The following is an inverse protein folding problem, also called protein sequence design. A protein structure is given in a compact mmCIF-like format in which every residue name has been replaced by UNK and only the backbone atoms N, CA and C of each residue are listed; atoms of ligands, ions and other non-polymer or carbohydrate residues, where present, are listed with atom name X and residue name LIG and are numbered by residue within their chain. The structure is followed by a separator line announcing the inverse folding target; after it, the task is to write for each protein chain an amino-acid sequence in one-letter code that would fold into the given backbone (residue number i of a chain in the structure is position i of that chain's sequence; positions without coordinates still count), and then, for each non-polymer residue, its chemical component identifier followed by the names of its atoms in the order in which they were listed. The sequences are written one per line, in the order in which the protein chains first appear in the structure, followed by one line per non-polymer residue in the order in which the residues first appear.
data_IF_678901317186
#
_entry.id   IF_678901317186
#
_cell.length_a   1.000
_cell.length_b   1.000
_cell.length_c   1.000
_cell.angle_alpha   90.00
_cell.angle_beta   90.00
_cell.angle_gamma   90.00
#
_symmetry.space_group_name_H-M   'P 1'
#
loop_
_entity.id
_entity.type
_entity.pdbx_description
1 polymer ?
#
# COMPACT_ATOMS: atom_id res chain seq x y z
N UNK A 1 -1.50 -7.03 22.32
CA UNK A 1 -2.33 -6.63 21.28
C UNK A 1 -1.28 -6.42 20.02
N UNK A 2 -0.57 -6.33 19.44
CA UNK A 2 -0.20 -5.91 18.34
C UNK A 2 0.34 -7.01 18.14
N UNK A 3 1.16 -7.44 19.06
CA UNK A 3 2.06 -8.82 18.51
C UNK A 3 1.58 -10.12 18.41
N UNK A 4 0.41 -10.61 18.71
CA UNK A 4 -0.68 -11.32 18.18
C UNK A 4 -1.44 -11.14 17.09
N UNK A 5 -1.50 -9.85 16.81
CA UNK A 5 -1.90 -9.82 15.14
C UNK A 5 -1.12 -9.47 14.53
N UNK A 6 -0.15 -9.36 14.93
CA UNK A 6 1.67 -9.67 13.65
C UNK A 6 1.85 -10.72 13.53
N UNK A 7 1.76 -11.71 14.42
CA UNK A 7 1.48 -13.44 14.45
C UNK A 7 1.31 -13.89 13.04
N UNK A 8 -0.36 -12.95 12.88
CA UNK A 8 -1.35 -13.74 11.77
C UNK A 8 -0.65 -13.69 10.32
N UNK A 9 0.09 -12.77 9.90
CA UNK A 9 0.80 -11.88 8.52
C UNK A 9 1.19 -13.25 8.10
N UNK A 10 1.84 -14.33 9.13
CA UNK A 10 2.56 -15.39 8.45
C UNK A 10 3.09 -15.40 7.31
N UNK A 11 2.21 -16.09 6.27
CA UNK A 11 2.52 -16.45 5.22
C UNK A 11 2.40 -15.24 3.63
N UNK A 12 2.07 -14.40 4.33
CA UNK A 12 2.00 -12.92 3.44
C UNK A 12 3.04 -11.71 4.36
N UNK A 13 4.16 -12.19 4.65
CA UNK A 13 5.19 -11.12 5.00
C UNK A 13 6.00 -10.69 4.15
N UNK A 14 5.76 -11.44 2.85
CA UNK A 14 6.28 -10.76 1.76
C UNK A 14 5.87 -9.41 1.10
N UNK A 15 4.74 -9.75 0.82
CA UNK A 15 3.68 -9.10 0.57
C UNK A 15 3.39 -7.68 1.31
N UNK A 16 3.27 -7.83 2.42
CA UNK A 16 3.55 -6.85 3.65
C UNK A 16 4.93 -6.08 4.00
N UNK A 17 6.24 -6.57 3.51
CA UNK A 17 6.85 -6.14 3.44
C UNK A 17 7.32 -5.23 2.16
N UNK A 18 6.79 -5.71 0.79
CA UNK A 18 7.17 -5.07 -0.30
C UNK A 18 5.83 -4.22 -0.56
N UNK A 19 4.88 -3.77 -0.09
CA UNK A 19 4.16 -2.96 -0.25
C UNK A 19 4.50 -1.63 0.70
N UNK A 20 5.61 -0.91 1.64
CA UNK A 20 5.58 -0.16 2.05
C UNK A 20 7.11 0.61 1.50
N UNK A 21 7.52 -0.46 0.89
CA UNK A 21 9.22 -0.35 -0.20
C UNK A 21 8.04 -0.20 -1.68
N UNK A 22 7.17 -0.64 -2.04
CA UNK A 22 6.93 0.31 -3.27
C UNK A 22 6.38 1.27 -3.01
N UNK A 23 5.43 1.80 -1.93
CA UNK A 23 4.99 3.12 -1.73
C UNK A 23 5.79 4.23 -1.62
N UNK A 24 6.73 3.71 -1.21
CA UNK A 24 8.32 4.91 -0.63
C UNK A 24 8.78 5.22 -1.60
N UNK A 25 9.31 3.95 -2.96
CA UNK A 25 10.02 4.31 -4.40
C UNK A 25 8.48 5.49 -5.10
N UNK A 26 7.47 5.13 -5.20
CA UNK A 26 6.44 6.12 -5.90
C UNK A 26 6.77 7.55 -5.14
N UNK A 27 6.44 7.49 -3.51
CA UNK A 27 6.89 8.84 -2.87
C UNK A 27 7.97 10.00 -3.44
N UNK A 28 8.68 9.32 -3.66
CA UNK A 28 10.03 9.62 -4.05
C UNK A 28 9.79 10.24 -5.63
N UNK A 29 9.84 9.36 -6.45
CA UNK A 29 9.33 9.79 -8.08
C UNK A 29 8.33 10.97 -7.79
N UNK A 30 7.34 11.13 -7.12
CA UNK A 30 6.30 12.43 -7.09
C UNK A 30 7.24 13.34 -6.15
N UNK A 31 8.27 13.35 -5.73
CA UNK A 31 8.98 14.31 -5.13
C UNK A 31 9.71 14.77 -6.23
N UNK A 32 10.47 13.76 -6.89
CA UNK A 32 10.97 14.12 -8.01
C UNK A 32 10.60 14.71 -8.85
N UNK A 33 9.36 15.10 -9.20
CA UNK A 33 8.49 16.02 -10.75
C UNK A 33 8.51 17.16 -10.11
N UNK A 34 8.48 17.63 -9.36
CA UNK A 34 8.33 19.37 -9.13
C UNK A 34 9.92 19.75 -9.12
N UNK A 35 11.27 18.74 -8.87
CA UNK A 35 12.40 18.89 -9.45
C UNK A 35 12.70 18.88 -10.78
N UNK A 36 12.32 18.25 -11.72
CA UNK A 36 12.06 18.21 -13.24
C UNK A 36 11.63 19.29 -13.38
N UNK A 37 10.12 19.94 -13.00
CA UNK A 37 9.68 21.13 -13.13
C UNK A 37 10.87 22.33 -13.51
N UNK A 38 11.20 22.41 -12.48
CA UNK A 38 12.28 23.39 -11.73
C UNK A 38 13.07 23.22 -12.41
N UNK A 39 13.77 22.17 -13.27
CA UNK A 39 14.80 22.38 -14.25
C UNK A 39 13.98 22.52 -15.68
N UNK A 40 12.95 22.16 -16.20
CA UNK A 40 12.06 23.12 -17.27
C UNK A 40 12.11 24.61 -17.14
N UNK A 41 11.55 24.87 -15.87
CA UNK A 41 12.00 26.23 -16.05
C UNK A 41 13.17 26.84 -16.04
N UNK A 42 14.46 26.41 -15.18
CA UNK A 42 15.38 27.30 -14.74
C UNK A 42 16.79 26.90 -16.45
N UNK A 43 16.40 25.76 -17.01
CA UNK A 43 17.36 25.58 -17.66
C UNK A 43 16.62 25.39 -19.40
N UNK A 44 15.02 25.30 -19.57
CA UNK A 44 14.37 25.44 -20.48
C UNK A 44 14.08 27.05 -21.33
N UNK A 45 13.08 27.41 -20.19
CA UNK A 45 12.82 28.82 -20.49
C UNK A 45 13.60 29.63 -20.01
N UNK A 46 14.31 30.15 -18.88
CA UNK A 46 15.17 30.82 -18.16
C UNK A 46 16.61 30.92 -18.93
N UNK A 47 16.46 30.07 -20.06
CA UNK A 47 18.73 29.64 -19.99
C UNK A 47 19.20 30.62 -20.41
N UNK A 48 20.51 30.07 -20.42
CA UNK A 48 21.50 31.20 -20.06
C UNK A 48 21.97 32.22 -20.86
N UNK A 49 21.38 32.33 -22.40
CA UNK A 49 21.66 33.77 -22.77
C UNK A 49 19.70 34.34 -23.13
N UNK A 50 19.15 34.27 -22.27
CA UNK A 50 17.66 34.98 -22.59
C UNK A 50 16.96 34.44 -23.48
N UNK A 51 17.13 33.86 -24.29
CA UNK A 51 16.15 32.86 -25.30
C UNK A 51 16.46 31.28 -25.18
N UNK A 52 14.95 31.38 -24.80
CA UNK A 52 14.54 29.91 -23.95
C UNK A 52 15.48 28.95 -25.38
N UNK A 53 15.84 27.59 -24.43
CA UNK A 53 16.06 26.26 -25.19
C UNK A 53 14.71 25.50 -25.24
N UNK A 54 13.92 26.27 -26.55
CA UNK A 54 13.00 24.59 -26.74
C UNK A 54 12.77 23.23 -26.65
N UNK A 55 14.34 22.82 -27.04
CA UNK A 55 15.05 21.54 -27.24
C UNK A 55 15.25 20.93 -26.25
N UNK A 56 15.58 21.34 -24.92
CA UNK A 56 15.62 21.17 -23.74
C UNK A 56 14.54 21.27 -23.51
N UNK A 57 13.37 21.85 -22.68
CA UNK A 57 11.85 21.88 -22.51
C UNK A 57 11.11 20.52 -22.88
N UNK A 58 11.48 20.01 -24.37
CA UNK A 58 11.32 18.80 -25.06
C UNK A 58 11.64 17.62 -24.01
N UNK A 59 12.97 17.39 -23.97
CA UNK A 59 13.48 16.25 -23.39
C UNK A 59 13.42 16.17 -22.41
N UNK A 60 13.15 17.49 -21.09
CA UNK A 60 12.58 17.15 -19.93
C UNK A 60 11.29 17.14 -19.61
N UNK A 61 10.53 17.01 -20.26
CA UNK A 61 9.02 17.16 -20.75
C UNK A 61 8.91 15.79 -20.63
N UNK A 62 9.76 15.13 -22.14
CA UNK A 62 9.97 13.88 -22.31
C UNK A 62 10.09 13.06 -20.70
N UNK A 63 10.91 13.37 -20.08
CA UNK A 63 11.60 12.36 -18.92
C UNK A 63 10.36 12.47 -17.85
N UNK A 64 9.84 13.73 -17.61
CA UNK A 64 9.14 13.78 -16.56
C UNK A 64 7.46 12.97 -16.81
N UNK A 65 7.47 12.96 -18.38
CA UNK A 65 6.27 11.58 -18.66
C UNK A 65 6.90 10.34 -18.39
N UNK A 66 7.80 10.08 -18.39
CA UNK A 66 8.25 8.41 -18.19
C UNK A 66 8.35 8.21 -16.62
N UNK A 67 8.53 9.25 -15.68
CA UNK A 67 9.01 9.21 -14.41
C UNK A 67 7.55 9.83 -14.11
N UNK A 68 6.60 10.17 -14.82
CA UNK A 68 4.97 9.57 -14.30
C UNK A 68 4.50 7.93 -14.66
N UNK A 69 4.71 7.69 -15.38
CA UNK A 69 4.08 6.53 -15.80
C UNK A 69 4.93 5.61 -14.69
N UNK A 70 6.16 5.80 -14.53
CA UNK A 70 7.27 4.94 -13.70
C UNK A 70 5.85 4.66 -12.48
N UNK A 71 5.67 6.17 -11.58
CA UNK A 71 5.01 6.62 -10.31
C UNK A 71 3.77 5.73 -10.55
N UNK A 72 3.11 6.08 -11.43
CA UNK A 72 1.76 5.03 -11.68
C UNK A 72 1.87 3.24 -11.51
N UNK A 73 2.84 3.19 -12.25
CA UNK A 73 2.87 1.71 -11.99
C UNK A 73 3.95 1.08 -10.75
N UNK A 74 4.72 1.70 -10.32
CA UNK A 74 4.93 1.80 -8.52
C UNK A 74 3.25 1.72 -8.13
N UNK A 75 2.50 2.85 -7.77
CA UNK A 75 1.22 2.85 -6.85
C UNK A 75 0.59 1.87 -7.61
N UNK A 76 0.37 1.22 -8.62
CA UNK A 76 -0.37 -0.14 -9.20
C UNK A 76 -0.17 -0.77 -8.31
N UNK A 77 0.93 -1.38 -8.00
CA UNK A 77 1.79 -2.54 -7.70
C UNK A 77 1.95 -2.43 -6.25
N UNK A 78 2.29 -1.04 -4.83
CA UNK A 78 1.96 -0.62 -3.90
C UNK A 78 0.35 -1.51 -3.40
N UNK A 79 -1.03 -0.75 -4.21
CA UNK A 79 -1.79 -1.05 -4.02
C UNK A 79 -2.49 -2.78 -4.05
N UNK A 80 -1.70 -3.65 -5.23
CA UNK A 80 -1.86 -4.88 -5.44
C UNK A 80 -1.22 -5.74 -4.09
N UNK A 81 -0.28 -5.45 -3.79
CA UNK A 81 0.64 -5.86 -2.63
C UNK A 81 -0.38 -5.56 -1.43
N UNK A 82 -0.73 -4.49 -1.09
CA UNK A 82 -1.41 -3.88 0.02
C UNK A 82 -2.68 -4.91 0.12
N UNK A 83 -3.39 -4.90 -0.60
CA UNK A 83 -4.80 -5.48 -1.10
C UNK A 83 -4.47 -6.89 -0.85
N UNK A 84 -3.57 -7.53 -1.53
CA UNK A 84 -3.46 -9.13 -1.18
C UNK A 84 -2.54 -9.40 -0.13
N UNK A 85 -1.83 -8.70 0.70
CA UNK A 85 -1.48 -8.44 2.76
C UNK A 85 -2.36 -8.11 3.42
N UNK A 86 -3.50 -7.31 2.93
CA UNK A 86 -4.55 -7.37 3.71
C UNK A 86 -5.71 -8.30 3.71
N UNK A 87 -6.20 -8.45 2.55
CA UNK A 87 -6.73 -9.93 2.86
C UNK A 87 -6.46 -11.56 3.09
N UNK A 88 -4.83 -11.39 3.19
CA UNK A 88 -4.38 -12.59 3.48
C UNK A 88 -4.14 -12.72 4.82
N UNK A 89 -3.90 -11.71 5.71
CA UNK A 89 -4.17 -11.05 7.39
C UNK A 89 -5.19 -11.91 7.75
N UNK A 90 -6.63 -10.93 6.98
CA UNK A 90 -7.85 -11.33 7.79
C UNK A 90 -8.31 -12.75 7.09
N UNK A 91 -8.16 -13.26 6.35
CA UNK A 91 -7.79 -15.37 6.15
C UNK A 91 -7.32 -15.82 7.26
N UNK A 92 -6.26 -15.40 7.42
CA UNK A 92 -5.50 -16.29 8.72
C UNK A 92 -5.81 -16.27 9.91
N UNK A 93 -6.68 -14.54 10.05
CA UNK A 93 -7.12 -14.51 11.13
C UNK A 93 -8.41 -14.74 11.57
N UNK A 94 -9.13 -15.15 10.66
CA UNK A 94 -10.52 -15.78 10.52
C UNK A 94 -10.28 -16.90 10.81
N UNK A 95 -9.14 -18.01 10.46
CA UNK A 95 -9.05 -19.17 10.62
C UNK A 95 -8.31 -19.53 11.91
N UNK A 96 -7.84 -18.73 12.63
CA UNK A 96 -7.50 -18.73 13.79
C UNK A 96 -8.63 -18.97 14.83
N UNK A 97 -9.37 -17.29 14.74
CA UNK A 97 -10.71 -17.24 15.30
C UNK A 97 -11.35 -18.44 15.38
N UNK A 98 -11.70 -19.06 13.87
CA UNK A 98 -12.33 -20.37 14.09
C UNK A 98 -11.99 -21.26 14.86
N UNK A 99 -10.78 -21.87 14.87
CA UNK A 99 -10.23 -22.34 15.31
C UNK A 99 -10.01 -22.42 16.91
N UNK A 100 -9.81 -21.41 17.51
CA UNK A 100 -10.25 -21.23 18.69
C UNK A 100 -11.52 -21.09 19.37
N UNK A 101 -12.65 -20.97 18.53
CA UNK A 101 -14.25 -20.82 18.99
C UNK A 101 -14.35 -22.53 18.89
N UNK A 102 -13.90 -23.34 17.88
CA UNK A 102 -14.36 -24.89 17.89
C UNK A 102 -13.79 -25.10 19.50
N UNK A 103 -12.73 -25.22 19.83
CA UNK A 103 -12.40 -25.37 21.39
C UNK A 103 -13.56 -24.81 22.48
N UNK A 104 -14.05 -24.13 21.98
CA UNK A 104 -15.65 -23.63 23.74
C UNK A 104 -16.25 -24.45 23.81
N UNK A 105 -16.10 -24.57 25.24
CA UNK A 105 -17.21 -25.40 25.87
C UNK A 105 -18.49 -24.63 25.83
N UNK A 106 -19.38 -25.33 25.73
CA UNK A 106 -20.57 -24.56 25.76
C UNK A 106 -21.40 -23.19 26.50
N UNK A 107 -21.19 -23.73 27.89
CA UNK A 107 -21.06 -22.11 28.49
C UNK A 107 -19.87 -20.63 28.10
N UNK A 108 -19.27 -20.92 27.43
CA UNK A 108 -18.54 -19.93 26.71
C UNK A 108 -19.53 -19.15 25.55
N UNK A 109 -19.90 -20.63 24.63
CA UNK A 109 -20.86 -20.30 23.63
C UNK A 109 -22.13 -19.75 24.16
N UNK A 110 -22.65 -20.04 25.01
CA UNK A 110 -23.78 -19.57 25.38
C UNK A 110 -23.71 -17.95 25.81
N UNK A 111 -22.21 -17.58 26.77
CA UNK A 111 -21.86 -16.17 27.31
C UNK A 111 -21.52 -15.18 25.91
N UNK A 112 -21.07 -15.74 25.15
CA UNK A 112 -20.92 -15.44 23.70
C UNK A 112 -21.39 -15.05 22.52
N UNK A 113 -23.01 -15.94 22.75
CA UNK A 113 -23.96 -16.05 21.33
C UNK A 113 -23.31 -16.48 20.46
N UNK A 114 -23.98 -17.11 19.74
CA UNK A 114 -23.62 -17.68 18.49
C UNK A 114 -23.58 -16.49 17.45
N UNK A 115 -24.01 -14.67 17.34
CA UNK A 115 -24.63 -14.17 16.80
C UNK A 115 -23.37 -13.40 17.12
N UNK A 116 -22.80 -13.25 18.24
CA UNK A 116 -21.73 -12.13 18.71
C UNK A 116 -20.92 -13.53 18.06
N UNK A 117 -20.72 -14.14 18.25
CA UNK A 117 -19.50 -14.44 17.30
C UNK A 117 -18.88 -14.94 15.94
N UNK A 118 -20.23 -14.55 15.23
CA UNK A 118 -20.43 -14.67 14.15
C UNK A 118 -19.67 -12.96 13.81
N UNK A 119 -20.61 -11.92 14.46
CA UNK A 119 -19.97 -10.55 14.07
C UNK A 119 -18.74 -10.00 14.25
N UNK A 120 -18.10 -11.21 14.89
CA UNK A 120 -16.53 -10.86 15.58
C UNK A 120 -15.12 -11.58 14.38
N UNK A 121 -16.11 -12.45 13.72
CA UNK A 121 -15.48 -13.41 12.82
C UNK A 121 -15.36 -12.51 11.39
N UNK A 122 -16.62 -11.48 11.17
CA UNK A 122 -17.09 -10.91 10.12
C UNK A 122 -16.30 -9.69 10.02
N UNK A 123 -17.46 -8.85 11.00
CA UNK A 123 -17.36 -7.43 10.87
C UNK A 123 -15.85 -6.74 11.72
N UNK A 124 -15.74 -7.51 12.81
CA UNK A 124 -14.57 -6.84 13.52
C UNK A 124 -13.52 -7.23 12.89
N UNK A 125 -13.54 -8.72 11.86
CA UNK A 125 -12.20 -8.88 11.00
C UNK A 125 -11.68 -8.01 10.27
N UNK A 126 -13.08 -7.67 9.69
CA UNK A 126 -12.92 -6.64 8.67
C UNK A 126 -12.67 -4.92 8.87
N UNK A 127 -12.91 -4.81 9.85
CA UNK A 127 -12.61 -3.47 10.33
C UNK A 127 -11.11 -3.35 10.63
N UNK A 128 -10.38 -4.80 10.75
CA UNK A 128 -8.72 -4.50 11.13
C UNK A 128 -7.93 -4.98 9.69
N UNK A 129 -8.69 -4.73 8.25
CA UNK A 129 -8.65 -4.95 7.70
C UNK A 129 -7.92 -3.63 6.32
#
# INVERSE_FOLDING_TARGET
MIKTLAAQIKQYKRSTLLTPLFTVLEVVMEVLIPFVTASIIDKGINGNDGAGDLPKVFIYGGVMIVMAFMSLAFGVLAGKFAADASSGFACNLRDAMFSNIQTFSFSNIDKYSTAGLITRLTTDVTNLQ
#
